data_IF_203483846884
#
_entry.id   IF_203483846884
#
_cell.length_a   1.000
_cell.length_b   1.000
_cell.length_c   1.000
_cell.angle_alpha   90.00
_cell.angle_beta   90.00
_cell.angle_gamma   90.00
#
_symmetry.space_group_name_H-M   'P 1'
#
loop_
_entity.id
_entity.type
_entity.pdbx_description
1 polymer ?
#
# COMPACT_ATOMS: atom_id res chain seq x y z
N UNK A 1 -11.50 -11.72 12.14
CA UNK A 1 -11.50 -10.45 10.72
C UNK A 1 -11.29 -9.05 10.95
N UNK A 2 -10.61 -8.41 10.93
CA UNK A 2 -10.61 -6.93 10.98
C UNK A 2 -11.41 -6.12 9.51
N UNK A 3 -11.96 -4.74 10.05
CA UNK A 3 -12.05 -4.04 7.88
C UNK A 3 -11.69 -2.62 8.60
N UNK A 4 -10.30 -2.12 7.85
CA UNK A 4 -9.36 -1.12 8.47
C UNK A 4 -9.72 -0.48 7.14
N UNK A 5 -10.36 0.84 7.50
CA UNK A 5 -10.42 2.02 6.28
C UNK A 5 -9.08 3.13 6.13
N UNK A 6 -8.41 2.99 4.51
CA UNK A 6 -7.39 3.65 4.11
C UNK A 6 -7.71 4.76 3.00
N UNK A 7 -7.65 5.68 3.21
CA UNK A 7 -7.40 6.81 2.02
C UNK A 7 -6.73 6.20 0.74
N UNK A 8 -7.45 6.08 -0.09
CA UNK A 8 -6.06 6.25 -1.32
C UNK A 8 -6.22 7.31 -2.45
N UNK A 9 -5.60 7.85 -2.97
CA UNK A 9 -5.41 8.72 -4.12
C UNK A 9 -6.07 8.13 -5.56
N UNK A 10 -6.87 9.38 -6.44
CA UNK A 10 -7.45 8.60 -7.58
C UNK A 10 -6.38 8.09 -7.90
N UNK A 11 -4.89 8.05 -8.43
CA UNK A 11 -4.44 7.45 -9.69
C UNK A 11 -4.11 5.78 -8.86
N UNK A 12 -3.60 5.89 -7.73
CA UNK A 12 -3.31 4.83 -6.81
C UNK A 12 -4.72 3.52 -6.91
N UNK A 13 -5.83 4.81 -6.47
CA UNK A 13 -7.29 4.01 -6.15
C UNK A 13 -7.44 3.20 -7.85
N UNK A 14 -7.47 3.90 -8.65
CA UNK A 14 -7.89 3.41 -10.25
C UNK A 14 -6.92 2.15 -10.72
N UNK A 15 -5.21 2.14 -10.30
CA UNK A 15 -5.05 1.08 -10.92
C UNK A 15 -5.15 -0.14 -9.62
N UNK A 16 -5.69 -0.29 -8.78
CA UNK A 16 -5.82 -1.34 -7.68
C UNK A 16 -7.27 -2.05 -8.42
N UNK A 17 -8.62 -0.44 -8.83
CA UNK A 17 -9.77 -1.14 -9.44
C UNK A 17 -9.19 -1.93 -11.12
N UNK A 18 -8.20 -1.47 -11.74
CA UNK A 18 -7.97 -2.04 -12.93
C UNK A 18 -7.16 -3.61 -12.83
N UNK A 19 -6.72 -4.02 -11.50
CA UNK A 19 -5.33 -4.76 -11.28
C UNK A 19 -4.17 -4.53 -11.22
N UNK A 20 -3.91 -3.50 -12.38
CA UNK A 20 -2.65 -3.11 -12.41
C UNK A 20 -1.26 -3.54 -11.33
N UNK A 21 -2.35 -2.84 -9.56
CA UNK A 21 -1.42 -2.61 -8.53
C UNK A 21 -2.23 -3.56 -7.48
N UNK A 22 -1.23 -4.81 -7.52
CA UNK A 22 -1.93 -5.81 -6.74
C UNK A 22 -1.45 -5.85 -5.16
N UNK A 23 -1.01 -4.50 -4.35
CA UNK A 23 -0.02 -4.56 -3.44
C UNK A 23 -0.63 -3.22 -2.95
N UNK A 24 -0.84 -2.62 -1.31
CA UNK A 24 -0.72 -1.24 -0.84
C UNK A 24 0.54 -0.87 -0.31
N UNK A 25 1.20 -0.21 -0.02
CA UNK A 25 2.36 0.25 0.34
C UNK A 25 2.53 1.38 1.16
N UNK A 26 2.31 1.05 2.49
CA UNK A 26 2.19 1.92 3.50
C UNK A 26 3.21 2.29 4.74
N UNK A 27 2.90 3.20 5.62
CA UNK A 27 3.43 3.42 7.09
C UNK A 27 3.16 1.99 7.86
N UNK A 28 4.05 1.49 8.48
CA UNK A 28 3.33 0.38 9.43
C UNK A 28 3.08 1.00 10.90
N UNK A 29 2.00 1.83 10.95
CA UNK A 29 1.48 2.66 11.91
C UNK A 29 0.30 2.05 12.58
N UNK A 30 0.06 1.01 11.80
CA UNK A 30 -1.45 0.14 12.00
C UNK A 30 -1.49 -1.50 12.13
N UNK A 31 -2.34 -2.22 12.73
CA UNK A 31 -2.19 -3.57 12.51
C UNK A 31 -2.92 -4.14 11.64
N UNK A 32 -3.02 -5.04 10.55
CA UNK A 32 -3.98 -5.47 9.99
C UNK A 32 -3.19 -6.56 9.12
N UNK A 33 -3.40 -7.91 9.06
CA UNK A 33 -2.81 -9.18 8.89
C UNK A 33 -3.96 -9.83 8.01
N UNK A 34 -3.41 -11.06 7.08
CA UNK A 34 -3.97 -11.88 6.55
C UNK A 34 -5.18 -12.31 6.72
N UNK A 35 -6.15 -12.30 5.76
CA UNK A 35 -7.60 -12.49 6.08
C UNK A 35 -8.48 -11.41 6.48
N UNK A 36 -7.97 -10.55 6.78
CA UNK A 36 -8.64 -8.77 7.03
C UNK A 36 -8.89 -8.35 5.72
N UNK A 37 -9.72 -7.32 5.74
CA UNK A 37 -10.10 -6.68 4.77
C UNK A 37 -9.81 -4.94 5.27
N UNK A 38 -8.94 -4.88 3.80
CA UNK A 38 -8.66 -3.37 3.64
C UNK A 38 -9.84 -3.06 2.94
N UNK A 39 -10.13 -1.72 3.17
CA UNK A 39 -11.13 -0.46 2.11
C UNK A 39 -10.48 0.47 2.36
N UNK A 40 -10.14 0.56 0.70
CA UNK A 40 -9.61 1.80 0.04
C UNK A 40 -10.85 2.99 -0.14
N UNK A 41 -10.77 3.46 0.08
CA UNK A 41 -11.33 5.49 0.31
C UNK A 41 -10.72 6.42 -1.03
N UNK A 42 -11.12 6.27 -2.43
CA UNK A 42 -10.80 7.31 -2.55
C UNK A 42 -10.78 8.59 -2.47
N UNK A 43 -9.74 9.41 -2.17
CA UNK A 43 -9.42 10.74 -1.50
C UNK A 43 -8.63 11.75 -2.64
N UNK A 44 -9.29 12.65 -2.74
CA UNK A 44 -8.75 13.51 -3.89
C UNK A 44 -7.67 14.55 -2.91
N UNK A 45 -5.92 14.57 -2.92
CA UNK A 45 -5.42 15.79 -2.35
C UNK A 45 -5.58 17.17 -2.94
N UNK A 46 -6.01 17.11 -4.25
CA UNK A 46 -6.43 18.80 -4.74
C UNK A 46 -7.59 19.67 -4.02
N UNK A 47 -8.70 18.06 -3.71
CA UNK A 47 -9.95 19.64 -3.21
C UNK A 47 -10.14 18.81 -1.59
N UNK A 48 -9.27 17.88 -1.25
CA UNK A 48 -9.14 17.04 0.40
C UNK A 48 -10.10 17.02 0.38
N UNK A 49 -11.15 15.99 -0.06
CA UNK A 49 -12.60 15.48 -0.25
C UNK A 49 -12.41 14.01 -0.45
N UNK A 50 -13.06 13.17 -0.39
CA UNK A 50 -13.30 11.97 -0.56
C UNK A 50 -14.03 12.11 -1.75
N UNK A 51 -14.38 11.12 -2.62
CA UNK A 51 -14.62 11.69 -4.22
C UNK A 51 -15.95 10.30 -4.10
N UNK A 52 -16.32 9.41 -2.81
CA UNK A 52 -17.19 8.55 -3.00
C UNK A 52 -16.83 7.22 -3.66
N UNK A 53 -15.68 6.79 -4.17
CA UNK A 53 -15.29 5.58 -4.56
C UNK A 53 -14.74 4.73 -3.32
N UNK A 54 -15.04 3.66 -3.13
CA UNK A 54 -14.42 2.90 -2.23
C UNK A 54 -14.76 1.11 -2.55
N UNK A 55 -13.32 0.87 -2.51
CA UNK A 55 -13.06 -1.22 -2.64
C UNK A 55 -12.62 -1.40 -1.48
N UNK A 56 -13.07 -2.67 -1.08
CA UNK A 56 -13.07 -3.70 0.00
C UNK A 56 -11.48 -4.80 -1.13
N UNK A 57 -10.64 -4.99 -0.03
CA UNK A 57 -9.88 -6.01 -0.62
C UNK A 57 -9.56 -6.62 0.61
N UNK A 58 -9.34 -8.30 0.01
CA UNK A 58 -8.93 -9.14 1.66
C UNK A 58 -7.58 -9.30 1.43
N UNK A 59 -6.64 -9.13 2.54
CA UNK A 59 -5.67 -8.80 2.73
C UNK A 59 -4.73 -10.49 2.68
N UNK A 60 -3.86 -10.89 1.70
CA UNK A 60 -3.51 -11.77 1.39
C UNK A 60 -2.18 -11.84 2.61
N UNK A 61 -1.20 -10.96 2.24
CA UNK A 61 -0.22 -11.12 3.18
C UNK A 61 0.99 -9.95 3.25
N UNK A 62 1.16 -9.70 4.64
CA UNK A 62 1.72 -8.64 4.79
C UNK A 62 3.35 -8.72 4.95
N UNK A 63 4.25 -7.82 4.48
CA UNK A 63 5.60 -7.45 4.48
C UNK A 63 5.92 -6.61 5.61
N UNK A 64 6.85 -6.61 6.41
CA UNK A 64 6.81 -5.47 6.85
C UNK A 64 8.46 -5.00 7.35
N UNK A 65 9.25 -4.21 7.04
CA UNK A 65 10.35 -4.07 7.52
C UNK A 65 9.99 -2.60 7.59
N UNK A 66 11.83 -2.27 8.47
CA UNK A 66 12.42 -0.94 8.59
C UNK A 66 13.20 -1.02 7.69
N UNK A 67 13.44 1.03 7.41
CA UNK A 67 14.40 1.27 6.22
C UNK A 67 15.85 0.36 6.60
N UNK A 68 15.94 0.36 7.89
CA UNK A 68 17.37 0.36 8.45
C UNK A 68 17.81 -1.34 7.81
N UNK A 69 16.90 -2.38 8.33
CA UNK A 69 16.84 -3.66 7.78
C UNK A 69 17.12 -4.09 6.48
N UNK A 70 16.64 -3.70 5.42
CA UNK A 70 17.32 -3.23 4.20
C UNK A 70 18.89 -3.11 3.42
N UNK A 71 19.23 -2.97 5.00
CA UNK A 71 20.94 -2.83 4.32
C UNK A 71 22.13 -4.16 4.88
N UNK A 72 21.43 -5.43 5.06
CA UNK A 72 20.94 -6.53 4.82
C UNK A 72 21.86 -6.75 3.32
N UNK A 73 20.78 -6.36 2.71
CA UNK A 73 20.78 -6.75 1.29
C UNK A 73 21.65 -5.97 0.36
N UNK A 74 21.87 -4.67 0.61
CA UNK A 74 22.20 -3.45 0.03
C UNK A 74 22.91 -2.66 0.31
N UNK A 75 24.02 -1.72 0.22
CA UNK A 75 24.78 -0.68 0.88
C UNK A 75 23.84 0.07 0.97
N UNK A 76 23.67 1.39 2.09
CA UNK A 76 22.85 2.39 1.68
C UNK A 76 22.84 3.49 0.88
N UNK A 77 23.65 3.53 0.26
CA UNK A 77 24.16 4.33 -0.76
C UNK A 77 23.44 4.03 -1.97
N UNK A 78 23.25 2.57 -2.33
CA UNK A 78 22.74 2.00 -3.25
C UNK A 78 21.13 2.22 -2.98
N UNK A 79 20.79 2.43 -2.04
CA UNK A 79 19.16 2.48 -1.62
C UNK A 79 18.52 3.66 -1.76
N UNK A 80 19.74 4.81 -1.67
CA UNK A 80 19.19 6.39 -1.61
C UNK A 80 19.59 6.82 -2.90
N UNK A 81 20.47 6.10 -3.65
CA UNK A 81 20.57 6.40 -5.27
C UNK A 81 19.67 6.31 -5.73
N UNK A 82 19.44 4.72 -5.99
CA UNK A 82 18.38 3.57 -6.82
C UNK A 82 16.58 4.00 -6.41
N UNK A 83 16.59 3.92 -4.92
CA UNK A 83 15.11 3.41 -4.55
C UNK A 83 14.95 2.32 -4.42
N UNK A 84 13.53 2.13 -4.21
CA UNK A 84 13.15 0.39 -3.94
C UNK A 84 12.06 0.30 -4.89
N UNK A 85 12.47 -1.15 -5.88
CA UNK A 85 11.03 -1.45 -6.44
C UNK A 85 10.27 -2.31 -6.08
N UNK A 86 8.93 -2.37 -5.47
CA UNK A 86 7.84 -3.44 -5.09
C UNK A 86 7.63 -4.29 -6.65
N UNK A 87 7.69 -5.59 -7.00
CA UNK A 87 7.02 -6.21 -8.02
C UNK A 87 5.81 -7.29 -7.47
N UNK A 88 4.58 -6.79 -8.02
CA UNK A 88 3.77 -7.91 -7.54
C UNK A 88 3.85 -9.12 -8.77
N UNK A 89 3.68 -10.14 -7.94
CA UNK A 89 3.26 -11.52 -8.98
C UNK A 89 2.36 -12.39 -9.46
N UNK A 90 2.25 -12.41 -10.04
CA UNK A 90 0.73 -13.10 -10.43
C UNK A 90 1.09 -14.71 -10.21
#
# INVERSE_FOLDING_TARGET
MKKIEKKAWPEYFQQIIENKKTYDFRLNDFDIGEGDILILKEWDPKTKNYTGREIEKTVGYVGKWKIEELTKFWPIEDINEKGIQIISLK
#
